data_IF_849184212747
#
_entry.id   IF_849184212747
#
_cell.length_a   1.000
_cell.length_b   1.000
_cell.length_c   1.000
_cell.angle_alpha   90.00
_cell.angle_beta   90.00
_cell.angle_gamma   90.00
#
_symmetry.space_group_name_H-M   'P 1'
#
loop_
_entity.id
_entity.type
_entity.pdbx_description
1 polymer ?
#
# COMPACT_ATOMS: atom_id res chain seq x y z
N UNK A 1 -0.62 -3.70 24.08
CA UNK A 1 -0.44 -3.26 22.92
C UNK A 1 -2.09 -3.52 22.15
N UNK A 2 -2.00 -2.35 20.86
CA UNK A 2 -3.01 -2.65 20.11
C UNK A 2 -2.72 -4.28 19.18
N UNK A 3 -3.07 -4.98 18.94
CA UNK A 3 -2.58 -6.19 18.29
C UNK A 3 -3.51 -5.96 16.55
N UNK A 4 -2.57 -5.92 15.95
CA UNK A 4 -3.50 -5.74 14.55
C UNK A 4 -3.51 -7.08 13.66
N UNK A 5 -4.29 -7.19 13.26
CA UNK A 5 -4.35 -8.25 12.30
C UNK A 5 -4.12 -8.04 10.70
N UNK A 6 -3.85 -6.90 10.62
CA UNK A 6 -3.65 -6.05 9.03
C UNK A 6 -1.85 -6.08 9.13
N UNK A 7 -1.71 -6.36 7.59
CA UNK A 7 -0.31 -6.69 7.32
C UNK A 7 0.42 -5.53 6.11
N UNK A 8 1.58 -5.92 5.49
CA UNK A 8 1.41 -5.37 4.18
C UNK A 8 3.23 -5.98 3.94
N UNK A 9 2.59 -5.85 2.44
CA UNK A 9 4.61 -6.28 1.80
C UNK A 9 4.76 -6.06 0.71
N UNK A 10 5.93 -5.99 -0.28
CA UNK A 10 6.33 -5.73 -0.91
C UNK A 10 6.97 -6.73 -2.03
N UNK A 11 6.48 -7.17 -3.03
CA UNK A 11 6.80 -8.22 -3.80
C UNK A 11 8.56 -7.86 -4.23
N UNK A 12 8.67 -7.03 -4.33
CA UNK A 12 10.00 -6.30 -4.87
C UNK A 12 10.44 -7.62 -6.17
N UNK A 13 11.68 -8.28 -5.81
CA UNK A 13 12.49 -9.09 -6.84
C UNK A 13 12.22 -10.35 -6.41
N UNK A 14 11.48 -10.87 -4.70
CA UNK A 14 11.65 -12.15 -4.58
C UNK A 14 11.08 -13.34 -5.47
N UNK A 15 11.69 -14.33 -4.82
CA UNK A 15 10.83 -15.39 -5.81
C UNK A 15 9.64 -15.58 -5.17
N UNK A 16 9.31 -17.10 -5.97
CA UNK A 16 7.56 -17.58 -5.24
C UNK A 16 7.36 -18.25 -3.57
N UNK A 17 8.85 -18.49 -3.69
CA UNK A 17 8.72 -19.39 -2.02
C UNK A 17 9.53 -18.63 -1.11
N UNK A 18 10.07 -17.06 -1.32
CA UNK A 18 10.51 -16.52 -0.07
C UNK A 18 9.41 -15.79 -0.33
N UNK A 19 8.27 -15.37 -0.96
CA UNK A 19 7.12 -14.71 -0.36
C UNK A 19 6.27 -15.03 0.06
N UNK A 20 5.96 -16.73 -0.92
CA UNK A 20 4.65 -17.39 0.25
C UNK A 20 5.38 -17.98 1.87
N UNK A 21 7.11 -17.75 1.87
CA UNK A 21 7.46 -18.72 3.15
C UNK A 21 6.97 -17.06 4.08
N UNK A 22 7.58 -15.92 3.67
CA UNK A 22 7.02 -14.76 4.33
C UNK A 22 5.49 -14.67 4.87
N UNK A 23 4.58 -15.10 3.71
CA UNK A 23 3.00 -14.73 3.96
C UNK A 23 2.38 -15.82 5.27
N UNK A 24 3.47 -16.96 4.80
CA UNK A 24 2.91 -18.19 5.98
C UNK A 24 3.52 -18.15 7.10
N UNK A 25 5.10 -17.31 7.55
CA UNK A 25 5.22 -17.54 8.72
C UNK A 25 4.49 -16.11 9.50
N UNK A 26 3.12 -15.36 8.77
CA UNK A 26 2.62 -14.52 9.72
C UNK A 26 0.76 -14.75 9.86
N UNK A 27 0.82 -16.43 9.45
CA UNK A 27 -0.52 -16.91 9.19
C UNK A 27 -1.33 -15.96 7.72
N UNK A 28 -0.92 -15.34 6.59
CA UNK A 28 -1.78 -14.45 6.05
C UNK A 28 -2.68 -15.30 5.29
N UNK A 29 -3.91 -15.21 5.64
CA UNK A 29 -5.17 -16.04 4.86
C UNK A 29 -5.81 -15.51 3.42
N UNK A 30 -5.68 -14.11 3.83
CA UNK A 30 -5.74 -12.62 2.41
C UNK A 30 -4.86 -12.04 2.19
N UNK A 31 -4.58 -11.98 0.78
CA UNK A 31 -3.66 -11.25 0.18
C UNK A 31 -4.42 -10.11 -0.84
N UNK A 32 -4.30 -8.78 -0.31
CA UNK A 32 -5.21 -8.12 -1.06
C UNK A 32 -4.29 -6.87 -1.93
N UNK A 33 -4.06 -6.90 -3.20
CA UNK A 33 -3.09 -6.45 -4.32
C UNK A 33 -3.72 -4.68 -4.56
N UNK A 34 -2.80 -3.93 -3.84
CA UNK A 34 -3.20 -2.39 -4.33
C UNK A 34 -2.20 -2.03 -5.28
N UNK A 35 -1.58 -2.83 -6.21
CA UNK A 35 -0.85 -2.15 -7.21
C UNK A 35 -2.21 -1.26 -8.25
N UNK A 36 -2.15 -0.12 -8.27
CA UNK A 36 -2.67 0.17 -9.60
C UNK A 36 -2.78 -0.71 -11.09
N UNK A 37 -1.54 -1.01 -11.18
CA UNK A 37 -1.68 -2.40 -12.51
C UNK A 37 -0.81 -3.14 -11.56
N UNK A 38 -1.21 -4.34 -11.99
CA UNK A 38 -1.01 -5.42 -11.29
C UNK A 38 -0.58 -6.71 -12.38
N UNK A 39 0.50 -6.10 -13.37
CA UNK A 39 1.12 -6.69 -14.21
C UNK A 39 2.37 -5.78 -14.42
N UNK A 40 3.40 -6.54 -14.92
CA UNK A 40 4.99 -6.08 -14.70
C UNK A 40 5.68 -7.12 -16.16
N UNK A 41 6.04 -6.41 -17.19
CA UNK A 41 7.17 -8.03 -17.82
C UNK A 41 8.38 -7.59 -17.28
N UNK A 42 8.88 -7.25 -15.84
CA UNK A 42 10.30 -7.56 -15.14
C UNK A 42 9.95 -7.92 -14.20
N UNK A 43 8.67 -8.43 -13.62
CA UNK A 43 8.60 -9.28 -12.77
C UNK A 43 7.16 -10.35 -12.91
N UNK A 44 7.41 -11.10 -14.24
CA UNK A 44 5.72 -11.78 -14.29
C UNK A 44 5.23 -12.93 -13.40
N UNK A 45 6.20 -13.33 -12.92
CA UNK A 45 5.32 -14.44 -11.43
C UNK A 45 4.37 -13.52 -10.82
N UNK A 46 4.30 -12.13 -10.47
CA UNK A 46 3.66 -11.56 -9.59
C UNK A 46 2.24 -11.11 -10.67
N UNK A 47 2.28 -11.53 -11.72
CA UNK A 47 1.47 -10.65 -12.61
C UNK A 47 0.07 -11.41 -11.79
N UNK A 48 -1.23 -10.79 -11.67
CA UNK A 48 -2.50 -11.05 -11.22
C UNK A 48 -2.65 -12.72 -11.69
N UNK A 49 -2.98 -13.34 -12.50
CA UNK A 49 -3.26 -14.63 -13.15
C UNK A 49 -1.82 -15.27 -12.64
N UNK A 50 -0.78 -15.32 -12.29
CA UNK A 50 -0.17 -15.90 -11.85
C UNK A 50 0.12 -15.74 -10.36
N UNK A 51 -0.28 -14.76 -9.91
CA UNK A 51 0.13 -14.75 -8.32
C UNK A 51 -1.21 -15.32 -7.79
N UNK A 52 -2.04 -15.30 -8.02
CA UNK A 52 -3.05 -15.75 -7.53
C UNK A 52 -3.61 -17.40 -7.79
N UNK A 53 -2.88 -18.27 -8.45
CA UNK A 53 -2.88 -18.99 -8.57
C UNK A 53 -1.98 -20.25 -8.22
N UNK A 54 -0.46 -19.78 -7.63
CA UNK A 54 -0.08 -19.98 -6.09
C UNK A 54 -0.19 -20.16 -5.29
N UNK A 55 -0.86 -18.92 -4.83
CA UNK A 55 -1.85 -18.16 -3.80
C UNK A 55 -2.91 -19.62 -3.41
N UNK A 56 -3.72 -19.36 -4.23
CA UNK A 56 -4.60 -20.76 -3.78
C UNK A 56 -4.35 -22.12 -3.36
N UNK A 57 -3.35 -22.35 -4.49
CA UNK A 57 -2.35 -23.69 -4.02
C UNK A 57 -2.19 -23.66 -2.68
N UNK A 58 -1.58 -23.21 -1.98
CA UNK A 58 -1.46 -22.27 -0.37
C UNK A 58 -2.70 -21.82 0.18
N UNK A 59 -4.02 -21.75 -0.21
CA UNK A 59 -5.53 -21.22 0.75
C UNK A 59 -5.19 -19.99 0.89
N UNK A 60 -4.46 -19.08 0.14
CA UNK A 60 -4.26 -17.22 0.52
C UNK A 60 -5.20 -17.17 -0.12
N UNK A 61 -6.56 -16.56 0.25
CA UNK A 61 -7.36 -15.84 -0.66
C UNK A 61 -6.64 -14.55 -1.53
N UNK A 62 -6.80 -14.64 -3.01
CA UNK A 62 -6.24 -12.79 -3.15
C UNK A 62 -7.66 -12.04 -3.54
N UNK A 63 -7.09 -10.75 -3.71
CA UNK A 63 -8.18 -9.99 -4.00
C UNK A 63 -7.39 -8.67 -4.41
N UNK A 64 -8.11 -8.27 -5.67
CA UNK A 64 -8.02 -7.33 -6.25
C UNK A 64 -8.45 -5.72 -5.78
N UNK A 65 -7.61 -4.71 -5.21
CA UNK A 65 -8.44 -3.28 -4.81
C UNK A 65 -7.52 -2.51 -5.16
N UNK A 66 -6.69 -2.71 -6.51
CA UNK A 66 -5.84 -1.50 -6.74
C UNK A 66 -7.06 -0.24 -7.52
N UNK A 67 -7.87 -0.80 -8.10
CA UNK A 67 -9.13 0.87 -8.48
C UNK A 67 -9.91 1.69 -6.91
N UNK A 68 -9.38 0.78 -5.90
CA UNK A 68 -9.82 1.42 -4.65
C UNK A 68 -9.11 2.60 -3.69
N UNK A 69 -7.68 1.69 -3.29
CA UNK A 69 -6.65 1.80 -2.72
C UNK A 69 -5.06 1.59 -3.66
N UNK A 70 -5.47 2.55 -4.70
CA UNK A 70 -4.18 2.39 -5.53
C UNK A 70 -3.14 3.23 -4.40
N UNK A 71 -1.97 3.14 -5.22
CA UNK A 71 -0.77 3.84 -5.34
C UNK A 71 -1.04 4.90 -6.39
N UNK A 72 -1.11 4.96 -7.38
CA UNK A 72 -1.14 6.22 -8.78
C UNK A 72 -3.28 6.82 -8.63
N UNK A 73 -3.29 8.02 -8.48
CA UNK A 73 -4.51 8.78 -8.28
C UNK A 73 -5.22 8.43 -10.04
N UNK A 74 -6.58 8.36 -9.67
CA UNK A 74 -7.79 8.28 -10.93
C UNK A 74 -7.84 9.53 -11.50
N UNK A 75 -7.74 10.84 -10.49
CA UNK A 75 -8.22 11.73 -10.38
C UNK A 75 -7.11 12.93 -10.76
N UNK A 76 -7.06 13.97 -11.38
CA UNK A 76 -6.18 14.85 -12.09
C UNK A 76 -6.17 16.12 -10.73
N UNK A 77 -7.10 15.94 -10.24
CA UNK A 77 -6.94 16.58 -8.41
C UNK A 77 -5.90 16.48 -7.32
N UNK A 78 -5.52 15.08 -7.72
CA UNK A 78 -4.88 14.60 -6.88
C UNK A 78 -3.30 14.56 -6.98
N UNK A 79 -3.04 15.59 -8.09
CA UNK A 79 -1.65 16.03 -8.26
C UNK A 79 -1.28 17.02 -7.93
N UNK A 80 -0.35 17.33 -7.24
CA UNK A 80 0.53 19.12 -6.65
C UNK A 80 0.92 19.43 -7.88
N UNK A 81 1.20 21.07 -7.82
CA UNK A 81 1.83 21.62 -8.68
C UNK A 81 2.44 21.34 -9.11
N UNK A 82 4.01 20.53 -8.66
CA UNK A 82 5.00 19.32 -8.71
C UNK A 82 4.71 18.21 -9.68
N UNK A 83 3.42 17.68 -9.90
CA UNK A 83 3.16 16.78 -10.83
C UNK A 83 3.70 15.53 -10.11
N UNK A 84 3.58 15.59 -8.51
CA UNK A 84 3.52 13.94 -7.60
C UNK A 84 2.12 14.02 -7.60
N UNK A 85 2.04 12.22 -6.75
CA UNK A 85 0.58 12.31 -5.77
C UNK A 85 0.33 12.83 -4.58
N UNK A 86 -0.57 13.52 -4.72
CA UNK A 86 -0.85 13.94 -3.45
C UNK A 86 -1.78 12.93 -2.60
N UNK A 87 -0.90 12.06 -1.63
CA UNK A 87 -1.60 11.37 -0.43
C UNK A 87 -2.80 12.07 0.26
N UNK A 88 -2.82 13.06 0.75
CA UNK A 88 -3.58 13.70 1.63
C UNK A 88 -5.14 14.08 0.66
N UNK A 89 -5.04 14.20 -0.63
CA UNK A 89 -6.12 14.61 -1.38
C UNK A 89 -7.00 12.92 -2.23
N UNK A 90 -5.69 11.79 -2.35
CA UNK A 90 -6.38 10.58 -2.62
C UNK A 90 -6.76 10.29 -1.59
N UNK A 91 -6.71 10.44 -0.21
CA UNK A 91 -7.27 9.64 0.97
C UNK A 91 -9.04 10.29 1.18
N UNK A 92 -8.95 11.88 0.31
CA UNK A 92 -9.75 12.26 0.32
C UNK A 92 -11.43 11.82 -0.57
N UNK A 93 -10.92 10.93 -1.52
CA UNK A 93 -11.45 10.48 -2.30
C UNK A 93 -12.61 9.05 -1.83
N UNK A 94 -13.73 9.21 -2.20
CA UNK A 94 -14.74 8.67 -1.68
C UNK A 94 -14.01 6.82 -2.15
N UNK A 95 -13.50 6.53 -2.99
CA UNK A 95 -13.18 5.16 -3.75
C UNK A 95 -11.91 4.86 -2.61
N UNK A 96 -11.51 5.55 -2.07
CA UNK A 96 -10.00 5.51 -1.16
C UNK A 96 -10.87 4.90 0.20
N UNK A 97 -11.80 5.83 0.51
CA UNK A 97 -12.35 5.53 1.77
C UNK A 97 -13.55 4.59 1.84
N UNK A 98 -13.86 3.94 0.89
CA UNK A 98 -14.32 2.60 0.54
C UNK A 98 -13.33 1.49 0.83
N UNK A 99 -12.50 1.56 0.40
CA UNK A 99 -11.03 0.46 0.24
C UNK A 99 -10.70 0.80 1.49
N UNK A 100 -10.56 1.23 2.48
CA UNK A 100 -9.77 1.49 3.94
C UNK A 100 -10.81 0.97 4.61
N UNK A 101 -12.30 1.55 4.45
CA UNK A 101 -13.25 0.67 5.35
C UNK A 101 -13.48 -0.73 5.47
N UNK A 102 -13.24 -1.37 4.16
CA UNK A 102 -12.80 -2.93 4.17
C UNK A 102 -11.95 -3.59 4.85
N UNK A 103 -10.93 -2.80 5.09
CA UNK A 103 -9.65 -3.19 5.66
C UNK A 103 -9.70 -2.90 7.15
N UNK A 104 -10.79 -2.03 7.27
CA UNK A 104 -10.96 -2.12 8.67
C UNK A 104 -11.80 -2.78 9.23
N UNK A 105 -12.62 -3.24 8.65
CA UNK A 105 -13.85 -4.13 8.48
C UNK A 105 -13.21 -5.71 8.84
N UNK A 106 -12.14 -5.51 8.20
CA UNK A 106 -11.37 -7.32 8.06
C UNK A 106 -10.29 -7.44 9.38
N UNK A 107 -10.04 -6.17 10.06
CA UNK A 107 -9.09 -6.01 11.23
C UNK A 107 -10.45 -6.07 12.11
N UNK A 108 -11.09 -5.40 12.38
CA UNK A 108 -12.28 -6.10 13.25
C UNK A 108 -12.92 -7.36 13.66
N UNK A 109 -12.67 -7.56 12.89
CA UNK A 109 -13.34 -9.19 12.38
C UNK A 109 -11.79 -10.02 12.61
N UNK A 110 -10.57 -9.69 13.10
CA UNK A 110 -9.91 -10.12 12.94
C UNK A 110 -9.31 -11.37 12.39
N UNK A 111 -9.66 -10.68 10.94
CA UNK A 111 -8.58 -11.69 9.50
C UNK A 111 -7.54 -11.68 9.38
N UNK A 112 -6.87 -12.39 9.30
CA UNK A 112 -5.00 -12.06 8.76
C UNK A 112 -4.68 -11.88 7.20
N UNK A 113 -5.05 -10.73 6.74
CA UNK A 113 -4.70 -9.53 5.59
C UNK A 113 -3.26 -9.21 5.42
N UNK A 114 -2.70 -9.33 4.21
CA UNK A 114 -1.85 -8.60 3.70
C UNK A 114 -2.03 -7.44 2.37
N UNK A 115 -1.85 -6.69 2.42
CA UNK A 115 -1.43 -5.69 1.47
C UNK A 115 -0.68 -5.61 0.57
N UNK A 116 -0.49 -5.85 -0.72
CA UNK A 116 0.52 -5.88 -1.77
C UNK A 116 0.94 -5.15 -2.63
N UNK A 117 2.48 -4.55 -2.71
CA UNK A 117 2.48 -3.25 -3.43
C UNK A 117 4.19 -4.30 -3.92
N UNK A 118 4.26 -3.38 -5.15
CA UNK A 118 6.08 -3.39 -5.49
C UNK A 118 6.84 -3.09 -4.93
N UNK A 119 7.17 -1.96 -4.51
CA UNK A 119 8.53 -1.88 -3.48
C UNK A 119 8.42 -2.60 -2.79
N UNK A 120 10.02 -2.70 -2.29
CA UNK A 120 10.51 -3.92 -1.37
C UNK A 120 10.67 -3.38 -0.01
N UNK A 121 10.90 -2.23 -0.20
CA UNK A 121 11.24 -1.02 1.63
C UNK A 121 9.52 -0.19 1.45
N UNK A 122 8.78 -0.69 2.68
CA UNK A 122 7.62 0.03 3.13
C UNK A 122 7.66 1.31 3.41
N UNK A 123 8.91 2.63 3.68
CA UNK A 123 8.84 3.44 3.63
C UNK A 123 9.68 4.72 2.56
N UNK A 124 9.19 3.57 1.41
CA UNK A 124 9.43 4.17 -0.19
C UNK A 124 8.02 4.02 -1.19
N UNK A 125 7.15 3.56 -0.23
CA UNK A 125 5.76 2.57 -1.12
C UNK A 125 4.30 3.56 0.12
N UNK A 126 3.28 3.82 -1.27
CA UNK A 126 2.44 4.06 -0.94
C UNK A 126 1.29 3.01 0.12
N UNK A 127 2.01 2.40 0.23
CA UNK A 127 1.29 1.38 1.52
C UNK A 127 1.58 1.74 2.82
N UNK A 128 2.72 2.41 3.15
CA UNK A 128 2.72 2.96 4.41
C UNK A 128 2.48 4.50 4.61
N UNK A 129 2.95 5.10 3.43
CA UNK A 129 2.63 6.97 3.25
C UNK A 129 1.10 7.31 3.12
N UNK A 130 0.20 6.45 2.35
CA UNK A 130 -1.15 6.13 2.33
C UNK A 130 -1.72 5.66 3.31
N UNK A 131 -1.89 4.49 2.54
CA UNK A 131 -2.79 3.21 3.33
C UNK A 131 -2.74 3.49 5.27
N UNK A 132 -1.14 3.22 5.36
CA UNK A 132 -0.45 2.79 6.55
C UNK A 132 -1.19 4.07 7.39
N UNK A 133 -0.56 5.10 6.93
CA UNK A 133 -0.79 6.16 7.44
C UNK A 133 -2.41 6.91 7.75
N UNK A 134 -3.05 6.70 7.07
CA UNK A 134 -4.93 6.68 7.69
C UNK A 134 -5.33 5.80 8.09
N UNK A 135 -5.31 4.14 7.97
CA UNK A 135 -5.37 3.47 9.64
C UNK A 135 -4.87 3.90 10.86
N UNK A 136 -2.98 4.03 10.92
CA UNK A 136 -2.84 4.66 11.82
C UNK A 136 -3.78 6.06 12.48
N UNK A 137 -3.77 6.59 11.87
CA UNK A 137 -4.31 7.97 12.47
C UNK A 137 -6.05 8.58 12.73
N UNK A 138 -6.75 7.76 11.46
CA UNK A 138 -8.24 8.04 11.68
C UNK A 138 -8.19 6.86 12.33
N UNK A 139 -8.22 5.42 11.99
CA UNK A 139 -8.51 4.40 12.71
C UNK A 139 -7.91 3.51 13.77
N UNK A 140 -6.43 3.94 14.19
CA UNK A 140 -6.33 3.68 15.44
C UNK A 140 -5.50 2.10 15.16
N UNK A 141 -5.02 1.74 14.23
CA UNK A 141 -4.60 0.41 13.52
C UNK A 141 -3.18 0.69 12.70
N UNK A 142 -2.39 0.15 13.78
CA UNK A 142 -1.35 -0.12 13.62
C UNK A 142 -0.66 -1.16 12.39
N UNK A 143 -0.43 -1.13 11.45
CA UNK A 143 -0.63 -2.06 10.19
C UNK A 143 1.21 -2.35 10.50
N UNK A 144 1.40 -3.69 10.42
CA UNK A 144 2.61 -4.57 10.58
C UNK A 144 3.47 -4.47 8.72
N UNK A 145 4.45 -4.42 8.67
CA UNK A 145 5.28 -4.40 7.16
C UNK A 145 5.86 -5.47 7.13
N UNK A 146 5.74 -6.32 6.89
CA UNK A 146 6.51 -7.81 6.32
C UNK A 146 7.80 -7.64 5.85
N UNK A 147 8.84 -7.75 6.29
CA UNK A 147 9.84 -7.19 5.70
C UNK A 147 11.04 -8.55 5.47
N UNK A 148 10.39 -9.76 6.17
CA UNK A 148 11.02 -10.78 6.19
C UNK A 148 10.22 -12.00 7.27
N UNK A 149 10.67 -13.28 7.02
CA UNK A 149 10.15 -14.27 7.45
C UNK A 149 10.40 -14.02 9.35
N UNK A 150 8.81 -13.70 9.72
CA UNK A 150 9.32 -13.47 11.44
C UNK A 150 9.50 -12.03 11.53
N UNK A 151 9.53 -11.38 10.60
CA UNK A 151 10.50 -10.40 11.13
C UNK A 151 9.45 -9.13 9.96
N UNK A 152 8.65 -8.12 11.20
CA UNK A 152 8.12 -6.78 11.00
C UNK A 152 8.78 -5.77 11.37
N UNK A 153 8.37 -4.35 10.76
CA UNK A 153 8.42 -2.70 11.44
C UNK A 153 6.92 -2.71 11.09
N UNK A 154 6.72 -1.91 12.24
CA UNK A 154 5.22 -1.15 12.84
C UNK A 154 5.38 -0.01 12.16
N UNK A 155 4.30 -0.02 11.25
CA UNK A 155 3.67 1.80 11.07
C UNK A 155 3.94 2.89 11.57
N UNK A 156 4.10 3.00 13.00
CA UNK A 156 4.83 4.01 13.53
C UNK A 156 6.34 4.54 13.31
N UNK A 157 6.92 2.88 13.44
CA UNK A 157 8.47 3.41 13.18
C UNK A 157 8.86 3.79 11.92
N UNK A 158 7.87 2.95 10.63
CA UNK A 158 7.93 4.31 9.39
C UNK A 158 7.91 5.51 9.60
N UNK A 159 6.57 5.44 9.85
CA UNK A 159 6.41 7.28 9.69
C UNK A 159 7.60 8.05 10.84
N UNK A 160 8.09 7.47 12.01
CA UNK A 160 9.26 8.43 13.02
C UNK A 160 10.19 8.03 12.14
N UNK A 161 10.57 7.46 11.00
CA UNK A 161 11.92 7.40 10.09
C UNK A 161 11.41 8.35 9.33
N UNK A 162 10.53 8.52 8.52
CA UNK A 162 10.03 8.89 7.33
C UNK A 162 10.32 10.71 7.71
N UNK A 163 9.94 11.01 8.95
CA UNK A 163 9.66 11.65 9.36
C UNK A 163 10.65 12.78 10.09
N UNK A 164 11.98 12.05 10.31
CA UNK A 164 13.37 12.31 11.04
C UNK A 164 13.39 12.40 12.07
N UNK A 165 12.21 11.78 13.21
CA UNK A 165 11.59 12.47 14.55
C UNK A 165 10.78 13.41 14.42
N UNK A 166 10.65 13.96 13.48
CA UNK A 166 9.59 14.94 14.12
C UNK A 166 8.43 14.97 14.29
N UNK A 167 8.09 13.48 14.33
CA UNK A 167 6.57 13.05 14.34
C UNK A 167 7.45 11.64 15.43
N UNK A 168 6.64 11.42 16.81
CA UNK A 168 6.50 10.04 17.65
C UNK A 168 4.98 9.69 18.36
N UNK A 169 5.00 8.55 17.95
CA UNK A 169 3.63 8.21 19.19
C UNK A 169 3.74 9.00 20.28
N UNK A 170 2.44 10.02 20.41
CA UNK A 170 2.43 10.35 21.79
C UNK A 170 2.93 11.65 21.72
N UNK A 171 3.47 12.28 20.70
CA UNK A 171 4.28 13.77 20.76
C UNK A 171 5.75 13.69 20.96
N UNK A 172 6.47 14.69 20.83
CA UNK A 172 8.14 14.57 20.81
C UNK A 172 8.30 15.71 21.93
N UNK A 173 9.85 16.13 21.78
CA UNK A 173 10.06 17.05 22.87
C UNK A 173 9.31 18.37 22.86
N UNK A 174 8.74 19.13 21.99
CA UNK A 174 8.31 20.03 21.53
C UNK A 174 6.99 20.05 21.75
N UNK A 175 6.12 18.84 22.00
CA UNK A 175 4.87 18.23 22.38
C UNK A 175 3.94 17.84 21.48
N UNK A 176 2.85 17.90 21.35
CA UNK A 176 1.85 16.89 20.97
C UNK A 176 2.33 17.34 18.89
N UNK A 177 2.74 16.33 18.24
CA UNK A 177 2.72 16.48 16.38
C UNK A 177 1.65 16.09 16.07
N UNK A 178 1.09 17.21 14.96
CA UNK A 178 0.26 17.00 13.95
C UNK A 178 0.44 15.30 13.01
N UNK A 179 -0.41 14.95 12.25
CA UNK A 179 0.05 13.64 12.07
C UNK A 179 0.40 14.09 10.25
N UNK A 180 1.41 13.57 10.12
CA UNK A 180 2.46 13.75 8.75
C UNK A 180 1.97 13.19 7.40
N UNK A 181 1.71 13.83 6.53
CA UNK A 181 1.50 13.82 5.05
C UNK A 181 2.64 13.98 4.09
N UNK A 182 1.95 12.71 3.06
CA UNK A 182 3.32 12.52 2.11
C UNK A 182 3.12 12.67 0.89
N UNK A 183 3.96 12.47 0.23
CA UNK A 183 3.38 12.23 -1.92
C UNK A 183 4.23 11.33 -2.46
N UNK A 184 4.06 11.08 -3.55
CA UNK A 184 4.97 10.11 -4.07
C UNK A 184 6.15 10.19 -4.14
N UNK A 185 7.09 9.39 -4.44
CA UNK A 185 8.63 9.54 -4.54
C UNK A 185 9.07 10.60 -5.18
N UNK A 186 8.22 10.52 -6.83
CA UNK A 186 8.63 11.07 -7.85
C UNK A 186 7.63 11.80 -8.97
N UNK A 187 7.69 13.09 -9.69
CA UNK A 187 6.57 13.28 -10.19
C UNK A 187 6.66 12.77 -11.29
N UNK A 188 5.76 12.85 -11.55
CA UNK A 188 4.46 11.83 -13.14
C UNK A 188 3.75 13.19 -14.20
N UNK A 189 4.58 14.40 -14.13
CA UNK A 189 4.21 15.31 -15.08
C UNK A 189 3.74 14.91 -16.60
N UNK A 190 4.79 14.54 -16.93
CA UNK A 190 4.93 13.61 -18.31
C UNK A 190 3.92 12.73 -18.73
N UNK A 191 3.08 12.03 -17.78
CA UNK A 191 2.04 10.91 -18.39
C UNK A 191 0.90 11.79 -18.62
N UNK A 192 0.40 12.83 -18.49
CA UNK A 192 -0.60 13.81 -18.78
C UNK A 192 -0.73 14.19 -20.32
N UNK A 193 0.82 14.26 -21.04
CA UNK A 193 0.67 14.42 -22.79
C UNK A 193 0.38 13.50 -23.76
N UNK A 194 0.68 12.24 -23.23
CA UNK A 194 0.92 10.98 -23.96
C UNK A 194 -0.51 9.99 -23.93
N UNK A 195 -1.63 10.50 -23.24
CA UNK A 195 -2.84 10.01 -23.56
C UNK A 195 -3.88 10.57 -24.53
N UNK A 196 -3.75 11.33 -25.19
CA UNK A 196 -4.41 12.51 -26.09
C UNK A 196 -3.88 11.37 -27.00
N UNK A 197 -3.38 11.03 -27.44
CA UNK A 197 -2.71 10.47 -29.57
C UNK A 197 -2.68 9.46 -28.88
N UNK A 198 -3.98 8.34 -29.53
CA UNK A 198 -4.25 7.45 -29.84
C UNK A 198 -5.66 7.24 -30.30
N UNK A 199 -6.26 8.26 -31.19
CA UNK A 199 -7.21 7.95 -32.01
C UNK A 199 -7.38 7.86 -33.68
N UNK A 200 -6.44 6.84 -34.12
CA UNK A 200 -6.83 6.48 -35.29
C UNK A 200 -7.24 5.84 -35.84
N UNK A 201 -8.06 7.12 -36.52
CA UNK A 201 -9.61 5.83 -37.15
C UNK A 201 -8.79 5.29 -38.23
N UNK A 202 -9.37 4.13 -38.43
CA UNK A 202 -9.33 3.21 -39.76
C UNK A 202 -10.61 3.28 -40.10
N UNK A 203 -10.56 3.78 -41.56
CA UNK A 203 -11.65 3.69 -42.86
C UNK A 203 -11.54 2.08 -43.34
#
# INVERSE_FOLDING_TARGET
MLNSSLYSIGHGQKTQEEFLAELKSFDIHFLVDVRTSPYSKWVPQFNQGTIESWLQQERIRYIYMGNYIGGRPQNDICYDEEGCFDYHRMAEESSFKTGLHRLVDANSKNCRVAIMCSESDPSECHRSKLIGRELYFVHQISMNHIVAINKIIRQEEIMKTLTKGAWEPGGNLFGKCEPPYFKSRKSYKNVMETSEETFVLYD
#
